data_IF_904277081454
#
_entry.id   IF_904277081454
#
_cell.length_a   1.000
_cell.length_b   1.000
_cell.length_c   1.000
_cell.angle_alpha   90.00
_cell.angle_beta   90.00
_cell.angle_gamma   90.00
#
_symmetry.space_group_name_H-M   'P 1'
#
loop_
_entity.id
_entity.type
_entity.pdbx_description
1 polymer ?
#
# COMPACT_ATOMS: atom_id res chain seq x y z
N UNK A 1 -33.58 -57.63 -29.73
CA UNK A 1 -32.59 -57.97 -28.66
C UNK A 1 -31.63 -57.33 -28.08
N UNK A 2 -31.32 -56.24 -28.96
CA UNK A 2 -30.32 -54.84 -28.96
C UNK A 2 -31.19 -53.83 -27.42
N UNK A 3 -32.77 -53.74 -28.08
CA UNK A 3 -33.44 -52.96 -26.91
C UNK A 3 -33.12 -53.21 -25.84
N UNK A 4 -32.93 -54.45 -25.31
CA UNK A 4 -32.75 -54.69 -23.45
C UNK A 4 -31.97 -54.57 -23.59
N UNK A 5 -30.64 -53.95 -24.11
CA UNK A 5 -29.51 -53.61 -23.48
C UNK A 5 -29.27 -52.37 -23.08
N UNK A 6 -29.84 -51.49 -23.69
CA UNK A 6 -29.77 -50.29 -23.39
C UNK A 6 -30.63 -49.71 -22.55
N UNK A 7 -31.97 -50.57 -22.54
CA UNK A 7 -32.69 -50.21 -20.96
C UNK A 7 -32.18 -50.86 -19.86
N UNK A 8 -31.21 -52.26 -19.83
CA UNK A 8 -30.52 -52.00 -18.78
C UNK A 8 -29.57 -51.52 -18.08
N UNK A 9 -28.44 -50.59 -19.84
CA UNK A 9 -27.72 -50.02 -19.41
C UNK A 9 -28.28 -48.17 -18.58
N UNK A 10 -29.44 -48.03 -18.97
CA UNK A 10 -30.13 -46.54 -18.88
C UNK A 10 -30.89 -47.09 -17.03
N UNK A 11 -31.47 -48.21 -17.10
CA UNK A 11 -31.51 -48.82 -15.75
C UNK A 11 -30.29 -48.93 -14.43
N UNK A 12 -29.43 -49.38 -15.06
CA UNK A 12 -27.94 -48.81 -14.35
C UNK A 12 -27.63 -48.14 -13.72
N UNK A 13 -27.82 -46.81 -14.32
CA UNK A 13 -27.78 -45.26 -13.53
C UNK A 13 -28.78 -45.02 -13.01
N UNK A 14 -29.58 -45.74 -12.49
CA UNK A 14 -30.88 -45.08 -11.44
C UNK A 14 -30.81 -46.18 -10.70
N UNK A 15 -30.02 -47.47 -10.44
CA UNK A 15 -30.08 -48.29 -9.00
C UNK A 15 -28.93 -48.34 -7.90
N UNK A 16 -28.12 -47.29 -8.86
CA UNK A 16 -26.86 -46.89 -7.16
C UNK A 16 -27.58 -46.16 -6.82
N UNK A 17 -28.38 -46.41 -5.69
CA UNK A 17 -28.67 -45.18 -4.89
C UNK A 17 -27.66 -44.03 -4.74
N UNK A 18 -28.47 -42.70 -4.33
CA UNK A 18 -27.26 -42.00 -4.65
C UNK A 18 -26.46 -41.22 -3.47
N UNK A 19 -25.87 -41.97 -2.47
CA UNK A 19 -25.00 -41.80 -2.00
C UNK A 19 -23.25 -41.08 -2.91
N UNK A 20 -23.12 -40.02 -2.79
CA UNK A 20 -21.86 -38.80 -3.51
C UNK A 20 -20.95 -39.94 -2.55
N UNK A 21 -19.99 -40.50 -3.37
CA UNK A 21 -18.82 -40.75 -2.87
C UNK A 21 -18.15 -40.50 -1.97
N UNK A 22 -17.73 -40.86 -0.43
CA UNK A 22 -16.96 -40.62 0.60
C UNK A 22 -16.11 -39.60 0.17
N UNK A 23 -15.28 -39.94 -0.73
CA UNK A 23 -14.28 -39.42 -1.17
C UNK A 23 -14.19 -37.85 -1.77
N UNK A 24 -15.33 -37.85 -2.17
CA UNK A 24 -16.09 -36.28 -2.96
C UNK A 24 -16.35 -35.35 -1.39
N UNK A 25 -17.07 -36.45 -0.37
CA UNK A 25 -17.30 -35.12 0.46
C UNK A 25 -16.15 -34.52 1.66
N UNK A 26 -15.20 -35.48 1.40
CA UNK A 26 -14.06 -35.41 1.76
C UNK A 26 -13.18 -33.99 0.92
N UNK A 27 -12.89 -34.56 -0.11
CA UNK A 27 -12.29 -33.19 -1.33
C UNK A 27 -13.04 -32.46 -1.03
N UNK A 28 -14.56 -31.90 -0.50
CA UNK A 28 -14.61 -30.88 -0.51
C UNK A 28 -14.39 -29.98 1.17
N UNK A 29 -15.06 -30.60 2.09
CA UNK A 29 -14.33 -30.35 2.97
C UNK A 29 -13.37 -30.01 3.27
N UNK A 30 -12.22 -30.71 2.15
CA UNK A 30 -10.19 -30.26 2.89
C UNK A 30 -10.16 -29.22 1.65
N UNK A 31 -11.40 -28.63 0.73
CA UNK A 31 -11.44 -27.82 -0.19
C UNK A 31 -12.10 -26.10 0.48
N UNK A 32 -12.95 -26.52 1.47
CA UNK A 32 -13.77 -25.73 2.27
C UNK A 32 -12.22 -25.46 3.51
N UNK A 33 -11.74 -25.93 4.08
CA UNK A 33 -10.41 -26.05 4.82
C UNK A 33 -9.12 -25.18 4.48
N UNK A 34 -8.88 -25.61 3.31
CA UNK A 34 -8.01 -25.00 2.50
C UNK A 34 -8.34 -23.41 2.14
N UNK A 35 -9.86 -23.09 2.14
CA UNK A 35 -10.30 -21.75 1.96
C UNK A 35 -9.96 -20.87 2.93
N UNK A 36 -10.49 -21.50 3.63
CA UNK A 36 -10.56 -21.11 5.46
C UNK A 36 -9.11 -20.54 5.58
N UNK A 37 -7.76 -21.17 5.07
CA UNK A 37 -6.43 -21.13 5.52
C UNK A 37 -6.32 -19.87 4.66
N UNK A 38 -6.45 -20.49 3.31
CA UNK A 38 -5.81 -19.43 2.39
C UNK A 38 -6.33 -17.62 2.67
N UNK A 39 -7.67 -17.81 3.42
CA UNK A 39 -8.29 -16.41 3.87
C UNK A 39 -7.57 -15.89 4.97
N UNK A 40 -6.96 -17.12 5.76
CA UNK A 40 -6.13 -16.33 7.03
C UNK A 40 -4.58 -15.96 6.74
N UNK A 41 -4.41 -16.40 5.88
CA UNK A 41 -2.73 -16.18 5.12
C UNK A 41 -2.91 -14.63 4.43
N UNK A 42 -4.12 -14.96 3.83
CA UNK A 42 -4.33 -13.23 3.08
C UNK A 42 -4.60 -12.15 4.31
N UNK A 43 -5.32 -12.50 5.57
CA UNK A 43 -5.27 -11.35 6.43
C UNK A 43 -3.91 -11.29 6.99
N UNK A 44 -2.95 -12.10 7.06
CA UNK A 44 -1.39 -11.74 7.81
C UNK A 44 -0.84 -11.44 7.08
N UNK A 45 -1.12 -11.46 5.59
CA UNK A 45 0.16 -11.01 4.41
C UNK A 45 -0.51 -9.53 4.36
N UNK A 46 -1.84 -9.03 4.99
CA UNK A 46 -2.50 -7.72 4.99
C UNK A 46 -1.73 -6.87 5.44
N UNK A 47 -1.66 -7.48 7.03
CA UNK A 47 -0.90 -6.74 8.01
C UNK A 47 0.40 -6.49 7.97
N UNK A 48 1.03 -7.20 7.41
CA UNK A 48 2.87 -7.80 7.23
C UNK A 48 2.51 -6.36 6.18
N UNK A 49 1.89 -6.35 4.89
CA UNK A 49 2.13 -5.37 4.65
C UNK A 49 2.03 -3.68 4.71
N UNK A 50 0.77 -3.89 5.57
CA UNK A 50 0.96 -2.25 6.19
C UNK A 50 1.96 -2.08 7.13
N UNK A 51 1.85 -2.66 7.69
CA UNK A 51 2.98 -2.51 9.03
C UNK A 51 4.36 -2.59 7.99
N UNK A 52 4.98 -2.93 7.40
CA UNK A 52 6.11 -2.55 6.18
C UNK A 52 6.03 -1.84 5.82
N UNK A 53 4.65 -1.12 5.11
CA UNK A 53 4.75 0.48 4.70
C UNK A 53 4.57 1.49 5.69
N UNK A 54 4.03 1.50 6.89
CA UNK A 54 4.09 2.21 7.75
C UNK A 54 5.44 2.73 8.51
N UNK A 55 6.09 1.64 8.55
CA UNK A 55 7.62 1.35 9.13
C UNK A 55 8.48 1.76 8.13
N UNK A 56 8.50 1.91 7.08
CA UNK A 56 8.90 2.51 5.78
C UNK A 56 8.84 3.69 5.51
N UNK A 57 7.60 4.40 5.81
CA UNK A 57 7.21 5.89 5.58
C UNK A 57 7.70 6.24 6.97
N UNK A 58 7.31 5.76 8.10
CA UNK A 58 8.02 6.29 8.84
C UNK A 58 9.84 6.45 9.15
N UNK A 59 10.39 5.63 8.75
CA UNK A 59 12.00 5.20 8.31
C UNK A 59 12.37 6.66 7.48
N UNK A 60 11.29 6.52 6.23
CA UNK A 60 11.53 8.06 5.08
C UNK A 60 11.41 9.08 5.43
N UNK A 61 10.40 9.60 6.39
CA UNK A 61 10.13 10.69 7.18
C UNK A 61 11.44 10.79 8.39
N UNK A 62 12.03 10.13 8.96
CA UNK A 62 13.18 9.98 9.84
C UNK A 62 14.42 10.80 8.70
N UNK A 63 14.45 9.92 8.02
CA UNK A 63 15.81 9.86 7.11
C UNK A 63 15.56 11.00 6.05
N UNK A 64 14.96 11.32 5.93
CA UNK A 64 14.48 12.78 4.88
C UNK A 64 14.10 14.43 5.79
N UNK A 65 13.66 14.13 7.05
CA UNK A 65 14.35 15.26 7.91
C UNK A 65 15.62 15.66 8.26
N UNK A 66 16.33 14.67 8.32
CA UNK A 66 17.90 14.57 8.69
C UNK A 66 18.35 14.94 7.65
N UNK A 67 17.87 14.81 6.77
CA UNK A 67 18.99 14.73 4.94
C UNK A 67 18.83 16.53 4.94
N UNK A 68 17.67 17.15 5.02
CA UNK A 68 16.83 18.70 4.43
C UNK A 68 17.73 19.16 6.01
N UNK A 69 17.35 19.11 7.07
CA UNK A 69 17.96 19.76 8.05
C UNK A 69 19.29 19.83 8.02
N UNK A 70 20.14 18.79 7.78
CA UNK A 70 21.95 18.73 7.46
C UNK A 70 21.83 19.82 5.83
N UNK A 71 20.91 19.66 4.89
CA UNK A 71 21.23 20.54 3.70
C UNK A 71 21.01 22.37 3.79
N UNK A 72 19.69 22.07 4.83
CA UNK A 72 19.21 23.75 5.43
C UNK A 72 20.49 24.29 6.37
N UNK A 73 21.35 23.53 7.59
CA UNK A 73 22.63 24.01 8.20
C UNK A 73 23.57 24.28 7.18
N UNK A 74 23.89 23.24 6.63
CA UNK A 74 24.72 23.66 5.52
C UNK A 74 24.64 25.19 4.68
N UNK A 75 23.46 25.37 4.26
CA UNK A 75 23.32 26.44 3.64
C UNK A 75 23.22 27.86 4.89
N UNK A 76 22.79 27.38 6.14
CA UNK A 76 23.31 28.22 6.98
C UNK A 76 24.32 28.90 7.54
N UNK A 77 25.34 27.86 7.75
CA UNK A 77 26.53 27.82 8.31
C UNK A 77 27.43 27.56 7.35
N UNK A 78 28.17 27.10 6.38
CA UNK A 78 28.59 26.99 4.63
C UNK A 78 28.19 27.55 3.80
N UNK A 79 29.41 27.96 3.49
CA UNK A 79 29.00 27.61 1.55
C UNK A 79 29.28 26.43 0.35
N UNK A 80 28.26 25.61 0.39
CA UNK A 80 27.95 24.59 0.10
C UNK A 80 28.60 24.66 -1.88
N UNK A 81 29.79 23.70 -2.06
CA UNK A 81 30.09 23.50 -3.56
C UNK A 81 30.13 22.30 -3.32
N UNK A 82 29.99 21.67 -5.07
CA UNK A 82 29.88 20.43 -5.66
C UNK A 82 30.77 20.32 -6.40
N UNK A 83 31.64 19.68 -6.82
CA UNK A 83 32.57 19.69 -8.06
C UNK A 83 31.54 19.08 -9.29
N UNK A 84 31.86 19.61 -10.40
CA UNK A 84 30.99 19.02 -11.76
C UNK A 84 29.44 19.71 -11.59
N UNK A 85 28.94 20.75 -10.45
CA UNK A 85 27.25 21.26 -10.78
C UNK A 85 27.95 23.20 -10.59
N UNK A 86 27.24 23.83 -11.24
CA UNK A 86 27.60 25.19 -11.43
C UNK A 86 26.15 25.52 -10.09
N UNK A 87 27.21 26.50 -9.40
CA UNK A 87 26.89 27.34 -8.22
C UNK A 87 25.53 27.79 -8.33
N UNK A 88 25.09 27.97 -9.31
CA UNK A 88 23.61 28.89 -9.88
C UNK A 88 22.53 27.25 -9.90
N UNK A 89 22.63 26.05 -10.54
CA UNK A 89 22.34 24.61 -10.66
C UNK A 89 21.88 25.05 -8.83
N UNK A 90 22.66 24.25 -8.66
CA UNK A 90 22.86 24.07 -7.02
C UNK A 90 22.17 24.50 -6.15
N UNK A 91 22.50 25.98 -6.51
CA UNK A 91 21.55 26.91 -5.02
C UNK A 91 19.93 26.27 -5.59
N UNK A 92 19.45 26.42 -6.92
CA UNK A 92 18.03 26.24 -7.03
C UNK A 92 17.58 25.03 -6.65
N UNK A 93 18.50 23.82 -6.79
CA UNK A 93 17.87 22.43 -6.87
C UNK A 93 17.60 22.34 -5.27
N UNK A 94 18.46 22.67 -4.38
CA UNK A 94 18.60 22.70 -3.05
C UNK A 94 17.56 23.27 -2.31
N UNK A 95 16.95 24.91 -3.03
CA UNK A 95 15.77 26.03 -2.25
C UNK A 95 14.68 25.01 -2.87
N UNK A 96 14.87 24.24 -4.05
CA UNK A 96 13.60 23.48 -4.91
C UNK A 96 12.64 22.61 -3.66
N UNK A 97 13.90 21.49 -3.23
CA UNK A 97 14.31 20.61 -2.52
C UNK A 97 13.97 21.05 -0.65
N UNK A 98 14.23 21.89 -0.55
CA UNK A 98 13.94 22.66 0.93
C UNK A 98 12.48 23.24 1.27
N UNK A 99 12.24 23.96 0.18
CA UNK A 99 11.15 24.90 -0.44
C UNK A 99 11.25 26.23 0.19
N UNK A 100 10.08 26.99 0.31
CA UNK A 100 10.27 28.92 0.49
C UNK A 100 10.04 29.30 1.73
N UNK A 101 9.15 27.94 2.89
CA UNK A 101 9.27 28.60 4.17
C UNK A 101 10.90 28.72 5.27
N UNK A 102 11.57 26.81 4.56
CA UNK A 102 13.07 26.66 5.53
C UNK A 102 13.46 27.72 4.25
N UNK A 103 13.96 28.15 3.45
CA UNK A 103 14.49 29.01 3.08
C UNK A 103 15.00 30.66 3.10
N UNK A 104 13.48 30.99 3.17
CA UNK A 104 13.05 32.27 4.42
C UNK A 104 13.59 32.58 5.66
N UNK A 105 13.64 31.17 6.41
CA UNK A 105 14.51 30.73 7.67
C UNK A 105 15.80 30.62 7.33
N UNK A 106 16.83 29.74 6.73
CA UNK A 106 17.62 30.04 6.53
C UNK A 106 18.36 31.17 5.80
N UNK A 107 17.83 32.03 5.09
CA UNK A 107 17.88 33.22 5.14
C UNK A 107 18.20 34.48 6.09
N UNK A 108 17.02 34.15 7.14
CA UNK A 108 17.72 34.61 8.49
C UNK A 108 18.42 34.24 9.60
N UNK A 109 18.99 33.42 9.43
CA UNK A 109 19.98 32.85 10.45
C UNK A 109 21.20 32.03 9.39
N UNK A 110 21.21 33.09 8.15
CA UNK A 110 22.62 33.24 7.56
C UNK A 110 23.99 33.33 8.05
N UNK A 111 24.83 33.02 8.50
CA UNK A 111 26.42 33.23 9.45
C UNK A 111 27.00 34.52 8.70
N UNK A 112 27.47 35.19 9.08
CA UNK A 112 27.89 36.58 8.51
C UNK A 112 29.37 35.72 7.73
N UNK A 113 29.64 36.40 6.52
CA UNK A 113 30.55 36.08 5.46
C UNK A 113 30.62 34.88 4.19
N UNK A 114 29.42 34.75 4.36
CA UNK A 114 28.49 34.01 3.65
C UNK A 114 28.36 34.30 2.19
N UNK A 115 28.81 34.23 1.13
CA UNK A 115 28.38 35.11 -0.09
C UNK A 115 27.11 34.87 -0.49
N UNK A 116 26.48 35.73 -1.39
CA UNK A 116 25.37 35.66 -2.31
C UNK A 116 25.29 34.61 -2.82
N UNK A 117 24.71 33.66 -3.10
CA UNK A 117 24.05 32.80 -4.00
C UNK A 117 22.73 32.84 -4.60
N UNK A 118 23.22 33.19 -6.32
CA UNK A 118 22.25 33.55 -7.12
C UNK A 118 22.11 32.28 -8.21
N UNK A 119 20.95 31.62 -8.16
CA UNK A 119 19.62 31.04 -9.07
C UNK A 119 20.44 31.49 -10.25
N UNK A 120 19.99 30.47 -11.16
CA UNK A 120 20.22 30.53 -12.96
C UNK A 120 19.23 32.14 -13.80
N UNK A 121 18.78 32.00 -13.13
CA UNK A 121 18.26 33.84 -13.45
C UNK A 121 18.54 34.75 -13.00
N UNK A 122 19.63 34.34 -12.07
CA UNK A 122 20.05 35.76 -11.76
C UNK A 122 19.66 36.45 -9.96
N UNK A 123 18.40 35.64 -10.02
CA UNK A 123 17.86 36.19 -8.68
C UNK A 123 18.49 35.18 -7.44
N UNK A 124 18.90 36.18 -5.98
CA UNK A 124 19.33 36.01 -5.06
C UNK A 124 18.42 34.87 -4.52
N UNK A 125 19.18 33.38 -4.35
CA UNK A 125 18.13 32.26 -3.63
C UNK A 125 18.60 32.45 -2.34
N UNK A 126 20.05 32.52 -1.73
CA UNK A 126 20.61 32.87 -0.77
C UNK A 126 21.71 34.23 -0.63
N UNK A 127 20.71 35.09 0.09
CA UNK A 127 21.21 36.35 0.34
C UNK A 127 22.53 36.34 0.75
N UNK A 128 23.54 37.32 0.81
CA UNK A 128 24.75 37.28 1.98
C UNK A 128 24.54 37.10 3.17
N UNK A 129 25.14 36.59 3.88
CA UNK A 129 24.94 36.10 5.02
C UNK A 129 25.55 37.22 6.08
N UNK A 130 23.92 37.56 7.23
CA UNK A 130 24.08 38.76 8.04
C UNK A 130 24.01 38.20 9.61
N UNK A 131 23.80 36.66 9.75
CA UNK A 131 23.27 36.41 11.33
C UNK A 131 24.71 36.14 11.96
N UNK A 132 24.87 35.51 13.40
CA UNK A 132 25.31 35.17 14.45
C UNK A 132 24.73 33.91 14.61
N UNK A 133 26.13 32.92 15.45
CA UNK A 133 25.96 31.87 15.88
C UNK A 133 24.87 31.85 17.23
N UNK A 134 24.41 32.61 17.61
CA UNK A 134 23.71 32.92 18.68
C UNK A 134 22.38 32.81 18.00
N UNK A 135 21.98 33.66 17.28
CA UNK A 135 20.76 33.78 16.54
C UNK A 135 20.64 32.54 15.79
N UNK A 136 21.17 31.89 15.29
CA UNK A 136 21.01 31.04 14.57
C UNK A 136 20.82 29.80 15.75
N UNK A 137 22.23 29.42 16.69
CA UNK A 137 21.42 28.61 18.18
C UNK A 137 19.42 28.85 18.38
N UNK A 138 19.40 30.00 18.58
CA UNK A 138 17.99 29.96 18.83
C UNK A 138 16.96 29.72 17.83
N UNK A 139 16.68 29.81 16.63
CA UNK A 139 16.55 29.68 15.97
C UNK A 139 16.27 27.97 15.41
N UNK A 140 17.05 27.27 15.35
CA UNK A 140 17.57 25.77 15.52
C UNK A 140 15.91 24.98 15.43
N UNK A 141 14.84 25.31 16.90
CA UNK A 141 13.91 24.53 16.95
C UNK A 141 12.87 25.14 15.80
N UNK A 142 12.70 26.50 15.27
CA UNK A 142 12.14 26.91 14.57
C UNK A 142 12.60 25.76 13.26
N UNK A 143 13.88 25.85 12.86
CA UNK A 143 13.75 25.06 11.66
C UNK A 143 13.93 23.85 11.54
N UNK A 144 13.75 23.23 13.04
CA UNK A 144 13.39 21.71 12.50
C UNK A 144 11.99 21.44 12.68
N UNK A 145 11.36 22.43 13.36
CA UNK A 145 10.27 22.47 12.97
C UNK A 145 9.22 22.36 11.28
N UNK A 146 9.90 23.68 10.80
CA UNK A 146 9.62 23.69 9.09
C UNK A 146 10.16 22.48 8.50
N UNK A 147 10.96 22.10 8.97
CA UNK A 147 11.45 20.90 7.87
C UNK A 147 10.82 19.57 8.19
N UNK A 148 9.89 19.48 9.61
CA UNK A 148 9.20 18.26 9.69
C UNK A 148 7.90 18.49 9.37
N UNK A 149 8.17 19.70 9.15
CA UNK A 149 6.13 20.11 8.47
C UNK A 149 6.12 20.26 6.68
N UNK A 150 7.58 20.50 6.22
CA UNK A 150 7.92 20.04 5.01
C UNK A 150 7.60 18.43 4.40
N UNK A 151 8.36 17.72 5.28
CA UNK A 151 8.58 16.21 4.88
C UNK A 151 7.60 15.37 5.13
N UNK A 152 6.29 16.05 6.31
CA UNK A 152 5.21 15.42 6.18
C UNK A 152 4.34 16.15 5.06
N UNK A 153 4.01 16.80 4.43
CA UNK A 153 3.58 17.48 3.42
C UNK A 153 3.97 16.51 1.99
N UNK A 154 5.46 16.48 1.81
CA UNK A 154 5.86 15.65 0.66
C UNK A 154 5.39 14.13 1.22
N UNK A 155 5.49 13.73 2.34
CA UNK A 155 5.07 12.17 2.28
C UNK A 155 3.55 12.29 1.89
N UNK A 156 2.49 13.36 2.08
CA UNK A 156 1.11 12.52 2.18
C UNK A 156 0.74 12.38 0.80
N UNK A 157 1.76 12.45 -0.19
CA UNK A 157 1.85 12.84 -1.79
C UNK A 157 1.46 11.24 -1.53
N UNK A 158 2.32 10.48 -1.42
CA UNK A 158 3.02 8.95 -1.88
C UNK A 158 2.52 7.95 -0.54
N UNK A 159 1.40 8.11 0.11
CA UNK A 159 0.95 7.14 1.44
C UNK A 159 -0.07 6.78 0.89
N UNK A 160 -0.88 6.73 0.05
CA UNK A 160 -2.26 5.55 -0.05
C UNK A 160 -1.92 3.94 -0.79
N UNK A 161 -1.36 3.40 0.43
CA UNK A 161 -1.31 1.85 -0.07
C UNK A 161 -2.91 1.35 -0.03
N UNK A 162 -3.23 1.13 -1.96
CA UNK A 162 -3.73 0.41 -2.10
C UNK A 162 -4.56 -1.23 -1.16
N UNK A 163 -5.22 -1.38 -0.52
CA UNK A 163 -5.66 -2.49 -0.26
C UNK A 163 -6.82 -3.00 -0.91
N UNK A 164 -7.38 -2.92 -1.94
CA UNK A 164 -8.27 -2.84 -2.50
C UNK A 164 -8.36 -4.55 -3.58
N UNK A 165 -7.47 -5.24 -3.58
CA UNK A 165 -7.02 -6.40 -4.10
C UNK A 165 -7.07 -7.57 -3.09
N UNK A 166 -6.63 -6.75 -1.78
CA UNK A 166 -7.21 -7.88 -0.67
C UNK A 166 -9.20 -7.91 -0.89
N UNK A 167 -9.46 -6.88 -0.78
CA UNK A 167 -10.76 -6.84 0.10
C UNK A 167 -11.43 -7.33 -1.08
N UNK A 168 -11.21 -7.38 -2.71
CA UNK A 168 -11.75 -8.00 -3.73
C UNK A 168 -11.26 -9.65 -3.26
N UNK A 169 -10.02 -10.12 -3.20
CA UNK A 169 -9.52 -11.30 -2.70
C UNK A 169 -10.55 -12.29 -1.89
N UNK A 170 -10.81 -11.60 -0.55
CA UNK A 170 -11.55 -11.68 0.41
C UNK A 170 -13.09 -12.23 -0.20
N UNK A 171 -13.60 -11.01 -0.53
CA UNK A 171 -15.04 -11.46 -1.29
C UNK A 171 -14.92 -12.72 -2.28
N UNK A 172 -14.22 -12.47 -3.14
CA UNK A 172 -14.67 -14.04 -3.89
C UNK A 172 -14.45 -15.25 -3.17
N UNK A 173 -13.30 -15.62 -2.04
CA UNK A 173 -13.04 -16.71 -1.51
C UNK A 173 -14.45 -16.46 -0.27
N UNK A 174 -15.27 -15.46 0.15
CA UNK A 174 -16.04 -16.13 0.66
C UNK A 174 -17.68 -16.45 -0.23
N UNK A 175 -17.39 -16.02 -1.61
CA UNK A 175 -18.29 -16.35 -2.32
C UNK A 175 -18.10 -17.74 -2.70
N UNK A 176 -16.72 -18.33 -3.25
CA UNK A 176 -16.52 -19.86 -3.00
C UNK A 176 -16.80 -20.49 -1.90
N UNK A 177 -16.55 -20.45 -0.97
CA UNK A 177 -17.43 -20.66 0.26
C UNK A 177 -18.51 -21.25 0.41
N UNK A 178 -19.44 -20.19 0.26
CA UNK A 178 -21.32 -20.57 -0.03
C UNK A 178 -21.65 -21.42 -0.81
N UNK A 179 -21.11 -21.25 -2.05
CA UNK A 179 -21.05 -22.63 -3.25
C UNK A 179 -20.41 -24.18 -2.71
N UNK A 180 -19.51 -23.91 -2.10
CA UNK A 180 -19.43 -25.01 -1.33
C UNK A 180 -20.39 -25.64 -0.51
N UNK A 181 -20.49 -24.66 0.50
CA UNK A 181 -21.58 -24.46 1.38
C UNK A 181 -23.30 -25.46 0.69
N UNK A 182 -23.11 -24.76 -0.29
CA UNK A 182 -24.66 -25.01 -0.88
C UNK A 182 -24.64 -26.71 -1.80
N UNK A 183 -23.27 -27.30 -2.26
CA UNK A 183 -22.48 -28.12 -2.63
C UNK A 183 -23.13 -29.54 -1.55
N UNK A 184 -22.40 -29.09 -0.19
CA UNK A 184 -22.62 -30.15 0.84
C UNK A 184 -23.47 -30.00 1.29
N UNK A 185 -24.43 -28.68 1.37
CA UNK A 185 -25.91 -29.44 1.55
C UNK A 185 -26.52 -29.95 1.00
N UNK A 186 -26.36 -30.09 -0.31
CA UNK A 186 -26.86 -31.35 -1.43
C UNK A 186 -26.32 -32.50 -1.40
N UNK A 187 -25.26 -32.93 -0.95
CA UNK A 187 -24.75 -34.00 -0.95
C UNK A 187 -24.92 -35.16 0.22
N UNK A 188 -25.25 -34.20 1.14
CA UNK A 188 -25.82 -34.60 2.58
C UNK A 188 -27.15 -34.16 2.59
N UNK A 189 -28.25 -34.29 1.31
CA UNK A 189 -29.35 -34.61 1.71
C UNK A 189 -30.14 -34.88 0.60
N UNK A 190 -30.24 -36.26 0.34
CA UNK A 190 -31.21 -36.89 -1.00
C UNK A 190 -32.14 -35.56 -1.27
N UNK A 191 -32.48 -35.03 -2.61
CA UNK A 191 -33.30 -34.69 -2.92
C UNK A 191 -33.42 -32.77 -2.94
N UNK A 192 -33.53 -32.34 -4.40
CA UNK A 192 -33.90 -30.94 -4.08
C UNK A 192 -34.02 -29.89 -3.80
N UNK A 193 -33.01 -29.01 -4.06
CA UNK A 193 -32.64 -27.51 -4.32
C UNK A 193 -34.18 -26.21 -4.09
N UNK A 194 -34.36 -25.63 -2.82
CA UNK A 194 -35.17 -24.87 -2.87
C UNK A 194 -35.16 -23.44 -3.98
N UNK A 195 -36.10 -22.77 -3.97
CA UNK A 195 -35.29 -21.56 -5.29
C UNK A 195 -34.64 -20.47 -4.25
N UNK A 196 -34.54 -20.30 -3.14
CA UNK A 196 -33.95 -19.69 -2.59
C UNK A 196 -32.20 -20.06 -2.60
N UNK A 197 -32.25 -21.20 -2.55
CA UNK A 197 -30.50 -21.58 -2.70
C UNK A 197 -30.06 -21.62 -4.32
N UNK A 198 -30.76 -21.45 -5.29
CA UNK A 198 -30.57 -21.81 -6.79
C UNK A 198 -30.27 -19.95 -7.15
N UNK A 199 -31.24 -19.37 -6.43
CA UNK A 199 -31.08 -17.63 -6.68
C UNK A 199 -29.78 -17.35 -5.56
N UNK A 200 -29.53 -17.95 -4.46
CA UNK A 200 -28.37 -17.31 -3.60
C UNK A 200 -27.04 -18.24 -3.94
N UNK A 201 -26.81 -19.27 -4.73
CA UNK A 201 -26.06 -19.77 -5.91
C UNK A 201 -25.74 -18.88 -7.08
N UNK A 202 -26.77 -18.78 -7.33
CA UNK A 202 -26.42 -17.55 -8.52
C UNK A 202 -26.06 -16.21 -8.45
N UNK A 203 -26.40 -15.65 -7.26
CA UNK A 203 -26.05 -14.59 -7.11
C UNK A 203 -24.10 -14.59 -6.48
N UNK A 204 -23.63 -15.82 -5.75
CA UNK A 204 -22.70 -15.99 -5.45
C UNK A 204 -21.15 -16.07 -6.61
N UNK A 205 -22.32 -16.82 -7.55
CA UNK A 205 -21.61 -16.91 -9.45
C UNK A 205 -21.71 -15.47 -10.28
N UNK A 206 -22.43 -14.75 -9.54
CA UNK A 206 -22.06 -13.59 -10.48
C UNK A 206 -21.38 -12.55 -9.71
N UNK A 207 -21.23 -12.85 -8.37
CA UNK A 207 -19.93 -11.68 -7.45
C UNK A 207 -18.86 -12.21 -8.01
N UNK A 208 -18.35 -13.54 -8.42
CA UNK A 208 -17.39 -14.20 -8.86
C UNK A 208 -16.85 -13.90 -10.41
N UNK A 209 -17.62 -13.12 -10.83
CA UNK A 209 -17.95 -13.43 -12.73
C UNK A 209 -17.67 -11.42 -12.71
N UNK A 210 -17.74 -10.47 -11.66
CA UNK A 210 -17.27 -9.05 -12.05
C UNK A 210 -15.81 -8.82 -11.21
#
# INVERSE_FOLDING_TARGET
MKAAHIAIVALGLVVVGCATPPEVKQALVAKDQAYAENQRLMEQYRELVSHVTERHQQWYRHVQTRLKLNLALQWATTNPKLTDVGDADLAKDDADLLGPEVIALINDIRLKNLPERKGPMGQAVFPAGTGDMNHLLQKLPELIGRVEERVAKDSESSSMVDFTAFDQYRTNVEAVRRINAIIKQYMDIDVTLSRNEVQSLAEAVRTLRR
#
